data_IF_119730061266
#
_entry.id   IF_119730061266
#
_cell.length_a   1.000
_cell.length_b   1.000
_cell.length_c   1.000
_cell.angle_alpha   90.00
_cell.angle_beta   90.00
_cell.angle_gamma   90.00
#
_symmetry.space_group_name_H-M   'P 1'
#
loop_
_entity.id
_entity.type
_entity.pdbx_description
1 polymer ?
#
# COMPACT_ATOMS: atom_id res chain seq x y z
N UNK A 1 -67.61 54.66 2.56
CA UNK A 1 -68.62 53.75 3.70
C UNK A 1 -67.44 54.42 4.65
N UNK A 2 -68.17 54.87 6.05
CA UNK A 2 -67.64 55.33 7.14
C UNK A 2 -68.27 54.17 7.68
N UNK A 3 -67.98 53.10 8.78
CA UNK A 3 -67.69 52.40 9.69
C UNK A 3 -67.59 52.82 11.34
N UNK A 4 -68.35 54.33 11.71
CA UNK A 4 -67.84 55.05 12.62
C UNK A 4 -68.80 53.71 13.87
N UNK A 5 -68.39 53.17 14.59
CA UNK A 5 -69.54 52.84 16.02
C UNK A 5 -69.78 53.00 16.70
N UNK A 6 -71.01 53.44 17.09
CA UNK A 6 -71.63 53.69 18.84
C UNK A 6 -70.64 53.96 19.72
N UNK A 7 -70.42 55.61 20.34
CA UNK A 7 -69.55 55.69 21.37
C UNK A 7 -69.49 54.91 22.63
N UNK A 8 -70.94 54.30 22.81
CA UNK A 8 -70.58 52.85 24.17
C UNK A 8 -69.94 51.76 23.60
N UNK A 9 -69.98 51.75 22.55
CA UNK A 9 -69.50 50.42 21.74
C UNK A 9 -67.76 50.42 21.65
N UNK A 10 -67.66 52.07 21.21
CA UNK A 10 -66.27 52.52 20.85
C UNK A 10 -64.89 51.89 21.51
N UNK A 11 -65.58 52.09 22.81
CA UNK A 11 -64.83 51.93 24.19
C UNK A 11 -64.24 50.43 24.19
N UNK A 12 -65.24 49.78 24.50
CA UNK A 12 -65.14 48.67 24.71
C UNK A 12 -64.09 47.63 23.06
N UNK A 13 -64.69 48.05 22.02
CA UNK A 13 -63.94 47.42 20.90
C UNK A 13 -62.29 47.87 21.14
N UNK A 14 -62.21 49.65 21.48
CA UNK A 14 -60.72 50.00 21.59
C UNK A 14 -59.94 49.42 22.62
N UNK A 15 -60.81 48.82 23.95
CA UNK A 15 -60.00 48.17 24.85
C UNK A 15 -59.54 46.68 24.84
N UNK A 16 -60.47 46.23 23.71
CA UNK A 16 -60.02 45.11 23.45
C UNK A 16 -58.79 44.75 22.33
N UNK A 17 -59.30 45.73 21.22
CA UNK A 17 -58.04 46.58 20.22
C UNK A 17 -56.82 46.45 21.67
N UNK A 18 -56.38 47.47 22.37
CA UNK A 18 -55.62 47.26 23.13
C UNK A 18 -55.11 46.32 23.80
N UNK A 19 -55.78 45.17 24.16
CA UNK A 19 -55.69 44.32 24.60
C UNK A 19 -54.97 42.70 23.52
N UNK A 20 -55.35 42.77 22.70
CA UNK A 20 -54.69 42.33 21.45
C UNK A 20 -53.76 42.52 21.03
N UNK A 21 -53.49 43.97 20.94
CA UNK A 21 -51.82 44.34 20.53
C UNK A 21 -51.20 43.91 21.54
N UNK A 22 -51.39 44.46 23.21
CA UNK A 22 -50.24 43.96 24.34
C UNK A 22 -49.71 42.30 23.97
N UNK A 23 -51.13 42.06 23.67
CA UNK A 23 -50.59 40.15 23.82
C UNK A 23 -50.11 39.74 22.25
N UNK A 24 -50.24 40.72 21.18
CA UNK A 24 -49.20 39.88 20.38
C UNK A 24 -47.73 41.07 20.55
N UNK A 25 -48.05 42.34 21.11
CA UNK A 25 -46.48 42.18 21.42
C UNK A 25 -45.81 41.58 23.05
N UNK A 26 -46.44 41.00 23.67
CA UNK A 26 -45.89 39.96 23.99
C UNK A 26 -45.76 38.72 23.18
N UNK A 27 -46.41 38.06 22.25
CA UNK A 27 -46.44 36.62 21.51
C UNK A 27 -45.05 37.13 21.18
N UNK A 28 -45.17 38.05 19.82
CA UNK A 28 -43.71 38.89 19.30
C UNK A 28 -42.58 38.75 19.47
N UNK A 29 -42.22 39.30 21.20
CA UNK A 29 -41.30 40.03 21.49
C UNK A 29 -40.62 38.37 22.83
N UNK A 30 -41.89 37.88 23.18
CA UNK A 30 -41.56 36.48 23.88
C UNK A 30 -40.94 35.41 22.98
N UNK A 31 -41.87 35.24 21.70
CA UNK A 31 -41.30 34.28 20.92
C UNK A 31 -40.56 34.00 19.98
N UNK A 32 -40.20 35.81 19.57
CA UNK A 32 -38.75 35.97 18.67
C UNK A 32 -37.91 35.69 19.81
N UNK A 33 -37.87 35.75 21.14
CA UNK A 33 -36.71 35.71 21.64
C UNK A 33 -36.48 34.07 22.58
N UNK A 34 -37.06 33.23 22.10
CA UNK A 34 -37.01 32.18 22.66
C UNK A 34 -37.08 31.13 21.42
N UNK A 35 -37.48 31.08 20.22
CA UNK A 35 -37.42 30.68 19.41
C UNK A 35 -36.21 30.42 18.46
N UNK A 36 -35.53 31.99 18.27
CA UNK A 36 -34.28 32.37 17.52
C UNK A 36 -33.18 31.42 18.30
N UNK A 37 -33.04 31.31 19.48
CA UNK A 37 -32.05 30.61 20.51
C UNK A 37 -32.28 28.76 19.96
N UNK A 38 -33.54 28.53 20.09
CA UNK A 38 -33.73 27.27 20.08
C UNK A 38 -33.49 26.39 18.98
N UNK A 39 -33.84 27.62 17.41
CA UNK A 39 -33.22 26.65 16.32
C UNK A 39 -31.77 26.69 16.08
N UNK A 40 -30.82 27.40 17.06
CA UNK A 40 -29.32 27.78 16.51
C UNK A 40 -28.83 26.60 17.90
N UNK A 41 -29.34 26.22 18.82
CA UNK A 41 -28.68 25.31 19.46
C UNK A 41 -29.35 23.88 18.98
N UNK A 42 -30.74 23.36 18.17
CA UNK A 42 -30.61 22.00 17.92
C UNK A 42 -29.33 21.89 16.05
N UNK A 43 -29.09 22.84 15.77
CA UNK A 43 -28.01 22.51 14.44
C UNK A 43 -26.69 22.39 15.25
N UNK A 44 -25.88 22.89 16.34
CA UNK A 44 -24.97 22.49 16.91
C UNK A 44 -25.06 20.88 17.61
N UNK A 45 -26.63 20.62 18.18
CA UNK A 45 -26.79 19.03 18.35
C UNK A 45 -26.33 17.97 17.34
N UNK A 46 -26.74 18.75 15.93
CA UNK A 46 -26.97 17.25 15.08
C UNK A 46 -25.58 17.42 14.37
N UNK A 47 -24.82 18.13 14.25
CA UNK A 47 -23.48 18.25 13.90
C UNK A 47 -22.26 17.23 14.63
N UNK A 48 -22.42 17.82 15.99
CA UNK A 48 -21.59 16.82 16.91
C UNK A 48 -21.99 15.06 16.81
N UNK A 49 -23.26 14.63 16.63
CA UNK A 49 -23.64 13.82 16.46
C UNK A 49 -23.64 12.84 14.81
N UNK A 50 -23.41 13.63 14.12
CA UNK A 50 -22.50 13.11 13.33
C UNK A 50 -21.30 12.72 12.84
N UNK A 51 -20.73 13.57 14.04
CA UNK A 51 -19.17 13.44 13.98
C UNK A 51 -18.64 12.19 14.72
N UNK A 52 -19.59 12.01 15.83
CA UNK A 52 -19.45 10.74 16.62
C UNK A 52 -19.84 9.93 16.05
N UNK A 53 -21.24 9.72 15.04
CA UNK A 53 -21.52 8.04 14.64
C UNK A 53 -20.24 8.28 13.39
N UNK A 54 -19.60 8.79 12.75
CA UNK A 54 -18.14 8.82 11.76
C UNK A 54 -17.40 8.01 12.72
N UNK A 55 -16.65 8.82 14.24
CA UNK A 55 -15.71 7.98 14.82
C UNK A 55 -16.54 6.75 15.79
N UNK A 56 -17.61 5.99 15.99
CA UNK A 56 -17.77 5.19 15.83
C UNK A 56 -17.56 4.30 14.93
N UNK A 57 -18.03 4.37 13.29
CA UNK A 57 -18.49 3.70 12.62
C UNK A 57 -16.48 2.90 12.23
N UNK A 58 -15.55 3.98 12.15
CA UNK A 58 -14.46 4.02 12.12
C UNK A 58 -13.75 3.20 13.31
N UNK A 59 -14.17 2.99 14.61
CA UNK A 59 -13.61 2.71 15.84
C UNK A 59 -14.26 1.16 15.64
N UNK A 60 -15.36 0.89 15.06
CA UNK A 60 -15.74 -0.40 15.11
C UNK A 60 -14.80 -1.21 13.52
N UNK A 61 -14.02 -0.46 13.16
CA UNK A 61 -13.61 -1.21 11.89
C UNK A 61 -11.87 -2.03 12.25
N UNK A 62 -11.57 -0.99 13.92
CA UNK A 62 -10.34 -1.20 14.76
C UNK A 62 -10.01 -2.82 14.66
N UNK A 63 -11.07 -3.15 15.47
CA UNK A 63 -11.23 -4.63 15.66
C UNK A 63 -10.53 -5.87 14.96
N UNK A 64 -11.45 -5.43 13.56
CA UNK A 64 -10.95 -5.95 12.13
C UNK A 64 -9.61 -6.08 12.14
N UNK A 65 -9.31 -5.20 12.21
CA UNK A 65 -8.05 -4.58 11.39
C UNK A 65 -6.99 -4.75 12.23
N UNK A 66 -7.19 -5.25 13.68
CA UNK A 66 -5.88 -5.62 14.19
C UNK A 66 -6.26 -6.53 14.32
N UNK A 67 -7.21 -8.03 14.18
CA UNK A 67 -6.91 -9.28 14.46
C UNK A 67 -6.77 -9.62 13.01
N UNK A 68 -6.54 -9.34 11.71
CA UNK A 68 -5.95 -9.05 10.42
C UNK A 68 -4.78 -8.68 10.90
N UNK A 69 -4.22 -7.44 11.43
CA UNK A 69 -2.93 -7.47 11.50
C UNK A 69 -1.57 -8.37 12.37
N UNK A 70 -2.96 -8.94 13.58
CA UNK A 70 -2.34 -10.13 14.50
C UNK A 70 -2.06 -11.48 13.60
N UNK A 71 -2.95 -11.60 12.19
CA UNK A 71 -3.02 -12.87 11.04
C UNK A 71 -1.77 -12.73 11.02
N UNK A 72 -1.12 -11.69 10.09
CA UNK A 72 -0.16 -11.69 9.33
C UNK A 72 0.87 -11.55 9.75
N UNK A 73 0.84 -10.90 11.00
CA UNK A 73 2.06 -10.82 12.01
C UNK A 73 2.45 -12.32 12.58
N UNK A 74 1.57 -13.32 12.98
CA UNK A 74 1.89 -14.20 13.30
C UNK A 74 2.12 -15.46 11.78
N UNK A 75 1.38 -14.89 10.68
CA UNK A 75 1.91 -15.72 9.62
C UNK A 75 3.55 -15.32 9.01
N UNK A 76 4.10 -14.30 9.45
CA UNK A 76 5.09 -13.48 9.49
C UNK A 76 6.54 -13.88 10.24
N UNK A 77 5.78 -14.53 11.75
CA UNK A 77 7.00 -14.69 12.70
C UNK A 77 6.94 -16.17 12.42
N UNK A 78 6.10 -16.87 11.54
CA UNK A 78 6.32 -18.35 11.09
C UNK A 78 7.63 -18.23 10.20
N UNK A 79 7.80 -16.90 9.38
CA UNK A 79 9.31 -16.70 8.52
C UNK A 79 8.85 -17.38 6.99
N UNK A 80 7.64 -16.32 5.99
CA UNK A 80 7.90 -16.13 4.65
C UNK A 80 8.64 -15.15 4.30
N UNK A 81 8.86 -14.48 4.99
CA UNK A 81 9.93 -13.11 4.22
C UNK A 81 11.18 -13.17 4.30
N UNK A 82 11.93 -13.94 5.49
CA UNK A 82 13.33 -13.95 5.52
C UNK A 82 14.19 -14.94 4.72
N UNK A 83 15.36 -14.73 4.47
CA UNK A 83 16.45 -15.96 4.65
C UNK A 83 16.45 -16.85 5.90
N UNK A 84 16.38 -17.87 5.89
CA UNK A 84 16.79 -18.70 7.52
C UNK A 84 18.09 -18.89 7.45
N UNK A 85 19.12 -19.17 6.53
CA UNK A 85 20.73 -19.06 6.74
C UNK A 85 21.40 -17.76 8.09
N UNK A 86 22.52 -18.53 8.63
CA UNK A 86 23.08 -18.27 9.23
C UNK A 86 24.31 -17.46 9.02
N UNK A 87 24.14 -16.78 7.58
CA UNK A 87 24.98 -15.90 7.27
C UNK A 87 25.08 -15.80 6.00
N UNK A 88 25.96 -14.63 5.07
CA UNK A 88 25.63 -13.87 4.20
C UNK A 88 26.34 -15.09 3.22
N UNK A 89 27.27 -15.93 3.22
CA UNK A 89 27.94 -16.68 2.13
C UNK A 89 27.00 -17.82 1.76
N UNK A 90 25.94 -18.71 3.06
CA UNK A 90 25.03 -19.53 3.19
C UNK A 90 23.81 -19.14 2.44
N UNK A 91 23.20 -17.85 2.85
CA UNK A 91 21.97 -17.40 2.10
C UNK A 91 22.58 -17.08 0.65
N UNK A 92 23.43 -16.22 0.58
CA UNK A 92 23.69 -16.20 -1.33
C UNK A 92 23.71 -17.77 -1.92
N UNK A 93 24.25 -18.70 -1.55
CA UNK A 93 24.38 -20.25 -2.11
C UNK A 93 22.69 -20.53 -2.44
N UNK A 94 21.49 -20.08 -1.09
CA UNK A 94 20.25 -20.83 -1.22
C UNK A 94 20.04 -19.77 -2.27
N UNK A 95 20.01 -18.84 -2.27
CA UNK A 95 19.20 -17.93 -3.39
C UNK A 95 19.54 -18.19 -4.30
N UNK A 96 20.53 -18.28 -4.88
CA UNK A 96 21.25 -18.67 -6.17
C UNK A 96 21.29 -20.16 -6.52
N UNK A 97 20.92 -21.33 -6.10
CA UNK A 97 19.96 -22.89 -5.64
C UNK A 97 18.64 -22.17 -6.31
N UNK A 98 17.80 -21.63 -5.31
CA UNK A 98 16.59 -20.95 -5.85
C UNK A 98 16.21 -20.77 -6.67
N UNK A 99 17.50 -19.60 -7.04
CA UNK A 99 17.56 -19.09 -8.87
C UNK A 99 17.51 -20.20 -10.26
N UNK A 100 18.45 -21.46 -9.61
CA UNK A 100 18.29 -22.02 -10.76
C UNK A 100 16.91 -22.93 -10.54
N UNK A 101 16.55 -23.72 -9.43
CA UNK A 101 15.23 -24.56 -9.42
C UNK A 101 14.00 -24.00 -10.31
N UNK A 102 14.18 -22.45 -10.18
CA UNK A 102 12.72 -21.69 -10.95
C UNK A 102 13.55 -21.90 -12.44
N UNK A 103 14.35 -21.26 -12.46
CA UNK A 103 15.00 -21.58 -14.04
C UNK A 103 14.83 -23.46 -14.83
N UNK A 104 14.84 -23.96 -13.98
CA UNK A 104 14.74 -25.64 -14.07
C UNK A 104 13.17 -25.84 -14.35
N UNK A 105 12.28 -25.08 -13.21
CA UNK A 105 10.93 -25.84 -13.66
C UNK A 105 10.59 -24.81 -15.01
N UNK A 106 10.71 -23.89 -15.45
CA UNK A 106 10.56 -23.46 -16.76
C UNK A 106 10.29 -24.46 -17.73
N UNK A 107 11.28 -24.80 -17.31
CA UNK A 107 11.72 -26.39 -19.07
C UNK A 107 12.57 -25.52 -20.45
N UNK A 108 13.10 -24.09 -19.98
CA UNK A 108 13.60 -23.56 -21.37
C UNK A 108 14.34 -24.40 -21.95
N UNK A 109 15.37 -24.96 -20.80
CA UNK A 109 16.68 -25.09 -21.63
C UNK A 109 17.38 -24.74 -21.92
N UNK A 110 17.75 -24.53 -23.58
CA UNK A 110 18.67 -23.47 -24.36
C UNK A 110 18.30 -22.46 -24.49
N UNK A 111 16.73 -21.99 -23.99
CA UNK A 111 16.20 -20.92 -24.12
C UNK A 111 16.18 -19.60 -23.18
N UNK A 112 16.82 -20.53 -21.86
CA UNK A 112 16.77 -19.77 -20.74
C UNK A 112 18.48 -19.97 -20.30
N UNK A 113 19.17 -19.19 -20.18
CA UNK A 113 20.49 -19.70 -19.52
C UNK A 113 20.73 -18.48 -18.49
N UNK A 114 21.50 -18.92 -17.25
CA UNK A 114 22.68 -18.23 -16.26
C UNK A 114 23.55 -18.04 -16.68
N UNK A 115 23.98 -16.72 -17.19
CA UNK A 115 25.34 -16.14 -17.61
C UNK A 115 26.36 -16.16 -16.15
N UNK A 116 25.80 -14.94 -15.31
CA UNK A 116 26.47 -14.71 -14.39
C UNK A 116 25.73 -14.35 -12.95
N UNK A 117 26.32 -15.42 -11.41
CA UNK A 117 25.85 -15.07 -10.57
C UNK A 117 26.51 -15.02 -9.38
N UNK A 118 26.71 -13.42 -9.24
CA UNK A 118 27.77 -12.99 -8.22
C UNK A 118 27.33 -12.34 -6.87
N UNK A 119 27.74 -12.69 -5.93
CA UNK A 119 26.84 -12.39 -4.52
C UNK A 119 27.68 -10.86 -4.51
N UNK A 120 26.99 -10.06 -3.87
CA UNK A 120 27.48 -8.98 -3.43
C UNK A 120 27.12 -7.94 -2.47
N UNK A 121 27.97 -7.86 -1.50
CA UNK A 121 28.20 -7.61 -0.36
C UNK A 121 28.15 -6.01 -0.06
N UNK A 122 27.04 -4.88 0.32
CA UNK A 122 27.38 -3.42 0.49
C UNK A 122 28.01 -3.77 1.33
N UNK A 123 29.41 -2.94 1.27
CA UNK A 123 30.22 -3.20 2.57
C UNK A 123 30.04 -1.91 3.82
N UNK A 124 29.21 -0.57 2.86
CA UNK A 124 28.28 0.60 4.18
C UNK A 124 27.32 -0.16 5.10
N UNK A 125 26.74 -1.44 5.00
CA UNK A 125 26.04 -1.95 5.94
C UNK A 125 27.22 -3.12 6.55
N UNK A 126 28.20 -3.25 6.66
CA UNK A 126 29.48 -4.10 7.07
C UNK A 126 30.22 -3.77 8.15
N UNK A 127 30.81 -1.88 8.21
CA UNK A 127 31.50 -1.19 8.86
C UNK A 127 30.48 -0.72 9.91
N UNK A 128 30.73 -1.33 10.87
CA UNK A 128 29.66 -0.97 12.01
C UNK A 128 30.52 0.75 12.70
N UNK A 129 30.07 1.75 11.95
CA UNK A 129 30.32 2.67 12.35
C UNK A 129 28.88 3.23 13.04
N UNK A 130 28.21 3.42 14.19
CA UNK A 130 27.81 4.16 14.64
C UNK A 130 26.30 4.33 14.49
N UNK A 131 26.08 3.15 13.52
CA UNK A 131 23.89 3.56 13.06
C UNK A 131 23.84 2.16 13.88
N UNK A 132 23.90 1.65 14.88
CA UNK A 132 23.75 -0.12 15.39
C UNK A 132 21.80 0.33 15.50
N UNK A 133 21.30 0.23 14.60
CA UNK A 133 19.91 -0.80 15.35
C UNK A 133 19.29 -1.09 13.81
N UNK A 134 19.81 -1.29 12.91
CA UNK A 134 19.18 -2.26 11.44
C UNK A 134 19.45 -3.77 12.06
N UNK A 135 18.50 -4.47 12.77
CA UNK A 135 18.31 -5.65 12.59
C UNK A 135 18.22 -6.76 11.09
N UNK A 136 18.41 -6.08 10.26
CA UNK A 136 18.27 -6.93 9.04
C UNK A 136 19.68 -6.64 8.03
N UNK A 137 20.23 -7.57 7.84
CA UNK A 137 21.52 -7.69 6.29
C UNK A 137 20.84 -8.11 5.55
N UNK A 138 21.46 -6.88 4.62
CA UNK A 138 20.57 -7.23 2.86
C UNK A 138 21.70 -8.23 2.53
N UNK A 139 21.08 -9.33 1.91
CA UNK A 139 22.22 -9.77 1.19
C UNK A 139 21.65 -10.07 -0.37
N UNK A 140 22.43 -9.45 -1.86
CA UNK A 140 22.28 -9.81 -2.67
C UNK A 140 23.09 -10.29 -3.59
N UNK A 141 22.15 -11.03 -4.58
CA UNK A 141 23.23 -11.23 -5.80
C UNK A 141 22.97 -10.57 -7.38
N UNK A 142 24.36 -10.22 -8.06
CA UNK A 142 23.55 -9.56 -9.17
C UNK A 142 23.90 -11.21 -10.00
N UNK A 143 22.82 -10.60 -10.93
CA UNK A 143 22.33 -11.45 -12.20
C UNK A 143 22.52 -11.44 -13.33
N UNK A 144 23.09 -12.22 -13.76
CA UNK A 144 22.81 -12.04 -15.68
C UNK A 144 21.93 -13.68 -16.00
N UNK A 145 21.51 -12.71 -17.48
CA UNK A 145 21.26 -14.55 -17.63
C UNK A 145 20.43 -13.81 -19.50
N UNK A 146 20.66 -14.62 -20.03
CA UNK A 146 20.09 -14.63 -21.62
C UNK A 146 19.29 -15.50 -21.40
N UNK A 147 17.67 -15.08 -21.63
CA UNK A 147 16.42 -15.49 -21.75
C UNK A 147 15.31 -14.86 -22.81
N UNK A 148 14.68 -16.31 -23.03
CA UNK A 148 13.46 -15.52 -24.35
C UNK A 148 12.27 -14.59 -23.31
N UNK A 149 11.56 -13.86 -23.91
CA UNK A 149 10.99 -12.70 -23.00
C UNK A 149 9.70 -13.80 -22.32
N UNK A 150 9.17 -14.62 -23.52
CA UNK A 150 8.23 -15.33 -23.29
C UNK A 150 8.48 -16.13 -21.45
N UNK A 151 9.98 -16.20 -21.52
CA UNK A 151 9.80 -17.22 -20.37
C UNK A 151 10.58 -16.26 -18.80
N UNK A 152 10.69 -14.83 -19.32
CA UNK A 152 11.38 -14.25 -18.61
C UNK A 152 10.20 -14.09 -17.48
N UNK A 153 8.99 -13.20 -17.94
CA UNK A 153 7.19 -12.91 -17.16
C UNK A 153 7.32 -13.98 -16.17
N UNK A 154 7.41 -15.30 -16.40
CA UNK A 154 7.02 -16.55 -15.41
C UNK A 154 8.44 -16.40 -14.87
N UNK A 155 9.03 -16.48 -14.67
CA UNK A 155 10.27 -16.80 -14.07
C UNK A 155 10.34 -15.44 -12.77
N UNK A 156 10.62 -14.13 -13.56
CA UNK A 156 10.22 -13.45 -12.32
C UNK A 156 8.82 -13.10 -11.32
N UNK A 157 8.06 -13.81 -11.54
CA UNK A 157 7.13 -14.02 -10.92
C UNK A 157 7.49 -15.24 -10.04
N UNK A 158 7.54 -16.09 -10.13
CA UNK A 158 8.28 -17.15 -9.52
C UNK A 158 8.98 -16.96 -8.37
N UNK A 159 9.99 -16.26 -9.14
CA UNK A 159 11.19 -15.77 -7.90
C UNK A 159 10.45 -14.68 -6.38
N UNK A 160 9.51 -13.68 -7.18
CA UNK A 160 8.90 -13.27 -6.20
C UNK A 160 8.04 -13.29 -5.32
N UNK A 161 7.14 -14.87 -5.54
CA UNK A 161 5.94 -15.15 -5.40
C UNK A 161 6.99 -16.05 -4.62
N UNK A 162 7.67 -16.24 -4.14
CA UNK A 162 8.64 -17.81 -3.38
C UNK A 162 8.27 -17.10 -2.08
N UNK A 163 8.22 -18.23 -0.94
CA UNK A 163 9.09 -18.23 0.33
C UNK A 163 10.37 -18.22 0.02
N UNK A 164 11.71 -18.10 0.75
CA UNK A 164 11.28 -16.69 1.73
C UNK A 164 11.28 -15.22 0.12
N UNK A 165 10.81 -14.31 0.78
CA UNK A 165 10.78 -13.24 -0.66
C UNK A 165 12.17 -12.33 -0.72
N UNK A 166 11.85 -12.58 -1.98
CA UNK A 166 13.32 -12.29 -2.83
C UNK A 166 12.94 -11.15 -3.88
N UNK A 167 13.62 -10.34 -4.15
CA UNK A 167 13.33 -8.71 -4.30
C UNK A 167 13.64 -8.80 -5.59
N UNK A 168 12.95 -8.14 -6.66
CA UNK A 168 14.18 -8.16 -7.76
C UNK A 168 14.75 -6.47 -8.31
N UNK A 169 15.35 -5.56 -8.38
CA UNK A 169 15.88 -4.73 -8.71
C UNK A 169 16.86 -4.43 -9.44
N UNK A 170 17.08 -2.99 -9.85
CA UNK A 170 17.89 -2.76 -11.29
C UNK A 170 18.14 -3.51 -12.42
N UNK A 171 16.74 -4.04 -13.09
CA UNK A 171 16.55 -4.79 -14.03
C UNK A 171 17.01 -4.13 -15.21
N UNK A 172 17.81 -4.59 -15.87
CA UNK A 172 18.35 -3.98 -17.29
C UNK A 172 18.01 -5.05 -18.55
N UNK A 173 17.18 -4.90 -19.52
CA UNK A 173 17.29 -5.20 -21.05
C UNK A 173 17.63 -5.10 -21.71
N UNK A 174 18.74 -5.66 -22.70
CA UNK A 174 19.55 -5.61 -23.79
C UNK A 174 19.15 -6.37 -24.64
N UNK A 175 18.86 -5.95 -25.88
CA UNK A 175 18.29 -6.99 -27.28
C UNK A 175 19.88 -6.85 -27.72
N UNK A 176 20.31 -7.96 -27.76
CA UNK A 176 21.55 -8.62 -29.09
C UNK A 176 20.94 -8.57 -30.39
N UNK A 177 21.15 -6.94 -31.21
CA UNK A 177 20.37 -7.34 -32.75
C UNK A 177 21.95 -7.83 -33.01
N UNK A 178 21.79 -9.26 -34.03
CA UNK A 178 23.01 -9.65 -34.44
C UNK A 178 23.32 -8.24 -35.36
N UNK A 179 24.77 -7.80 -35.70
CA UNK A 179 25.32 -6.86 -36.82
C UNK A 179 24.32 -6.73 -37.83
N UNK A 180 24.04 -6.09 -38.12
CA UNK A 180 23.26 -5.37 -39.57
C UNK A 180 24.54 -5.43 -40.78
N UNK A 181 24.39 -6.93 -41.44
CA UNK A 181 25.35 -6.80 -42.48
C UNK A 181 26.30 -7.61 -41.99
N UNK A 182 26.11 -9.15 -41.40
CA UNK A 182 26.66 -10.44 -42.04
C UNK A 182 25.17 -11.09 -42.04
N UNK A 183 25.49 -11.35 -43.41
CA UNK A 183 23.88 -12.49 -44.27
C UNK A 183 24.62 -13.65 -43.49
N UNK A 184 24.21 -14.17 -42.44
CA UNK A 184 24.06 -15.70 -42.01
C UNK A 184 23.14 -16.12 -42.98
N UNK A 185 23.96 -17.39 -43.93
CA UNK A 185 22.73 -17.83 -44.84
C UNK A 185 21.73 -18.93 -44.02
N UNK A 186 20.89 -18.58 -43.48
CA UNK A 186 19.67 -19.07 -42.99
C UNK A 186 19.65 -20.60 -43.08
N UNK A 187 19.98 -21.53 -43.20
CA UNK A 187 19.65 -23.07 -43.48
C UNK A 187 18.76 -23.02 -43.48
N UNK A 188 17.63 -23.22 -44.35
CA UNK A 188 16.14 -23.73 -44.69
C UNK A 188 15.98 -24.42 -43.59
N UNK A 189 14.93 -24.41 -42.64
CA UNK A 189 14.49 -25.33 -41.04
C UNK A 189 15.06 -24.06 -40.45
N UNK A 190 15.80 -23.95 -40.07
CA UNK A 190 16.31 -22.73 -38.56
C UNK A 190 15.53 -21.55 -38.14
N UNK A 191 14.97 -21.68 -37.27
CA UNK A 191 14.20 -20.26 -36.67
C UNK A 191 15.28 -19.08 -36.56
N UNK A 192 15.09 -18.48 -36.93
CA UNK A 192 15.44 -17.31 -37.27
C UNK A 192 16.53 -17.09 -35.41
N UNK A 193 17.30 -16.43 -34.91
CA UNK A 193 17.89 -16.51 -33.73
C UNK A 193 17.67 -14.55 -33.27
N UNK A 194 16.35 -14.55 -33.54
CA UNK A 194 15.95 -13.03 -33.21
C UNK A 194 15.52 -13.07 -32.12
N UNK A 195 15.90 -13.50 -30.91
CA UNK A 195 14.79 -13.70 -29.64
C UNK A 195 15.73 -13.75 -27.93
N UNK A 196 16.96 -13.79 -28.29
CA UNK A 196 17.63 -13.73 -27.18
C UNK A 196 17.61 -12.01 -26.62
N UNK A 197 17.18 -12.24 -25.29
CA UNK A 197 17.75 -10.63 -24.87
C UNK A 197 18.46 -10.99 -23.17
N UNK A 198 19.69 -10.30 -23.26
CA UNK A 198 20.28 -10.45 -22.33
C UNK A 198 20.20 -9.23 -21.35
N UNK A 199 19.26 -10.07 -19.93
CA UNK A 199 19.23 -9.54 -19.04
C UNK A 199 20.14 -9.71 -18.30
N UNK A 200 20.04 -8.08 -17.24
CA UNK A 200 21.16 -8.36 -16.03
C UNK A 200 20.13 -7.91 -14.70
N UNK A 201 20.12 -8.22 -13.50
CA UNK A 201 18.94 -7.54 -12.48
C UNK A 201 20.00 -8.29 -10.97
N UNK A 202 19.23 -7.30 -9.86
CA UNK A 202 19.92 -7.26 -8.85
C UNK A 202 18.71 -8.37 -8.19
N UNK A 203 19.58 -8.93 -7.65
CA UNK A 203 18.27 -10.32 -7.13
C UNK A 203 18.58 -10.14 -5.28
N UNK A 204 17.72 -9.63 -3.98
CA UNK A 204 17.68 -9.33 -2.68
C UNK A 204 17.00 -10.28 -1.49
N UNK A 205 17.69 -10.22 -0.16
CA UNK A 205 16.74 -10.90 0.57
C UNK A 205 17.03 -9.99 1.82
N UNK A 206 16.64 -10.48 2.68
CA UNK A 206 16.75 -9.77 3.97
C UNK A 206 17.03 -10.76 5.08
N UNK A 207 18.12 -11.00 5.46
CA UNK A 207 18.56 -12.09 7.04
C UNK A 207 18.22 -11.36 8.18
N UNK A 208 17.71 -12.33 9.08
CA UNK A 208 17.67 -11.99 10.27
C UNK A 208 19.17 -11.76 11.15
N UNK A 209 19.50 -10.76 11.57
CA UNK A 209 20.83 -10.87 12.37
C UNK A 209 20.36 -11.35 13.81
N UNK A 210 20.47 -12.79 14.04
CA UNK A 210 20.35 -12.87 15.07
C UNK A 210 21.42 -12.97 15.91
N UNK A 211 21.07 -11.87 17.24
CA UNK A 211 22.59 -11.66 17.60
C UNK A 211 23.40 -12.49 18.53
N UNK A 212 24.10 -12.91 17.53
CA UNK A 212 25.40 -13.35 18.39
C UNK A 212 25.08 -13.64 19.78
N UNK A 213 25.09 -14.80 20.25
CA UNK A 213 25.12 -14.81 21.88
C UNK A 213 27.08 -15.22 22.05
N UNK A 214 27.02 -13.75 23.06
CA UNK A 214 28.44 -13.54 23.38
C UNK A 214 28.75 -15.15 24.29
N UNK A 215 28.85 -16.13 24.05
CA UNK A 215 29.39 -17.05 24.78
C UNK A 215 30.95 -16.66 25.54
#
# INVERSE_FOLDING_TARGET
MRLLPDAKHGRALAVILLLITLLLAYLLGMHWWFVAPLWQSRQQMIEMRDEEARFRAIAQQRDAIRSALKEVHAFESENPGFLTEANFDLAASAMIQRLQEQVDLLQAGERCKLVSRTPYRDNRNARGDKEADEPFEKVTIKVRMMCEMEHFGPLLHGLESGSPQLFVSDLTINSRRGTPGVRRVSRPGQPASSGFLDQSFDLYGYLRRTSRGKS
#
